data_IF_435779717963
#
_entry.id   IF_435779717963
#
_cell.length_a   1.000
_cell.length_b   1.000
_cell.length_c   1.000
_cell.angle_alpha   90.00
_cell.angle_beta   90.00
_cell.angle_gamma   90.00
#
_symmetry.space_group_name_H-M   'P 1'
#
loop_
_entity.id
_entity.type
_entity.pdbx_description
1 polymer ?
#
# COMPACT_ATOMS: atom_id res chain seq x y z
N UNK A 1 1.64 -15.46 -19.31
CA UNK A 1 1.70 -15.85 -17.99
C UNK A 1 1.64 -17.41 -17.40
N UNK A 2 2.14 -17.64 -16.37
CA UNK A 2 2.01 -18.98 -15.91
C UNK A 2 0.96 -19.81 -15.36
N UNK A 3 0.43 -20.75 -15.32
CA UNK A 3 -0.77 -21.09 -15.48
C UNK A 3 -1.22 -21.26 -13.63
N UNK A 4 -0.18 -21.19 -12.86
CA UNK A 4 0.18 -21.49 -11.12
C UNK A 4 1.01 -20.56 -10.67
N UNK A 5 0.95 -20.05 -10.01
CA UNK A 5 1.67 -19.20 -9.17
C UNK A 5 1.76 -19.06 -7.60
N UNK A 6 3.08 -19.56 -7.02
CA UNK A 6 3.20 -19.95 -5.37
C UNK A 6 3.57 -18.64 -4.84
N UNK A 7 2.75 -18.18 -4.18
CA UNK A 7 3.28 -17.50 -2.76
C UNK A 7 3.88 -17.96 -1.71
N UNK A 8 5.52 -17.87 -2.16
CA UNK A 8 6.42 -18.85 -0.75
C UNK A 8 7.74 -17.81 -0.55
N UNK A 9 8.48 -18.22 -0.23
CA UNK A 9 9.59 -17.89 0.91
C UNK A 9 10.38 -17.67 -0.10
N UNK A 10 10.71 -18.73 -1.07
CA UNK A 10 11.93 -17.30 -1.94
C UNK A 10 11.06 -16.55 -3.00
N UNK A 11 10.16 -16.20 -3.54
CA UNK A 11 9.54 -15.39 -3.90
C UNK A 11 9.36 -14.26 -3.16
N UNK A 12 9.09 -14.12 -2.12
CA UNK A 12 8.88 -13.03 -0.92
C UNK A 12 10.53 -12.08 -0.98
N UNK A 13 11.18 -13.42 -0.20
CA UNK A 13 12.93 -13.07 0.02
C UNK A 13 13.28 -12.22 -1.35
N UNK A 14 13.18 -12.84 -2.69
CA UNK A 14 13.21 -11.85 -3.93
C UNK A 14 12.70 -10.66 -4.13
N UNK A 15 11.39 -10.41 -3.35
CA UNK A 15 11.01 -9.11 -4.21
C UNK A 15 11.50 -8.30 -2.53
N UNK A 16 11.39 -8.62 -1.12
CA UNK A 16 12.26 -7.73 -0.76
C UNK A 16 13.52 -7.30 -0.27
N UNK A 17 14.09 -7.94 -1.31
CA UNK A 17 15.53 -7.96 -1.60
C UNK A 17 15.13 -6.20 -2.78
N UNK A 18 14.38 -6.43 -3.77
CA UNK A 18 13.85 -5.62 -4.75
C UNK A 18 13.35 -4.09 -4.04
N UNK A 19 12.64 -4.48 -3.44
CA UNK A 19 12.18 -3.34 -2.24
C UNK A 19 13.40 -2.51 -1.41
N UNK A 20 14.17 -3.48 -1.39
CA UNK A 20 15.01 -2.46 -0.06
C UNK A 20 16.23 -2.05 -1.68
N UNK A 21 16.65 -2.35 -2.38
CA UNK A 21 17.34 -1.70 -3.21
C UNK A 21 16.47 -0.61 -4.13
N UNK A 22 15.08 -0.81 -4.09
CA UNK A 22 14.42 0.75 -4.53
C UNK A 22 14.62 2.08 -4.24
N UNK A 23 14.57 2.64 -5.20
CA UNK A 23 14.77 4.30 -5.10
C UNK A 23 13.25 4.18 -3.97
N UNK A 24 12.45 4.16 -4.42
CA UNK A 24 10.91 4.01 -3.51
C UNK A 24 10.72 3.34 -2.66
N UNK A 25 11.73 2.51 -2.05
CA UNK A 25 11.63 1.44 -0.99
C UNK A 25 10.89 0.74 -0.86
N UNK A 26 9.59 0.23 -1.85
CA UNK A 26 8.99 -0.70 -2.18
C UNK A 26 8.82 -1.54 -3.87
N UNK A 27 8.00 -2.37 -3.80
CA UNK A 27 7.98 -2.98 -4.72
C UNK A 27 6.86 -4.05 -5.38
N UNK A 28 6.33 -4.39 -6.39
CA UNK A 28 5.00 -5.25 -6.38
C UNK A 28 5.14 -6.00 -7.31
N UNK A 29 4.48 -6.89 -6.81
CA UNK A 29 4.36 -8.29 -8.00
C UNK A 29 3.51 -8.99 -8.60
N UNK A 30 2.98 -8.51 -9.51
CA UNK A 30 1.37 -8.14 -10.16
C UNK A 30 1.29 -10.01 -10.14
N UNK A 31 0.15 -10.83 -10.46
CA UNK A 31 -0.31 -12.03 -10.89
C UNK A 31 -0.86 -11.82 -11.65
N UNK A 32 -1.68 -11.07 -12.14
CA UNK A 32 -2.48 -10.25 -13.28
C UNK A 32 -1.60 -9.65 -14.73
N UNK A 33 -2.27 -9.64 -15.53
CA UNK A 33 -2.20 -8.50 -16.35
C UNK A 33 -3.03 -7.14 -15.93
N UNK A 34 -2.31 -6.06 -16.90
CA UNK A 34 -3.08 -4.90 -16.80
C UNK A 34 -4.30 -4.63 -16.54
N UNK A 35 -4.34 -5.57 -18.21
CA UNK A 35 -5.66 -5.22 -18.56
C UNK A 35 -7.19 -6.57 -17.81
N UNK A 36 -6.57 -7.36 -17.08
CA UNK A 36 -7.28 -8.34 -16.23
C UNK A 36 -8.68 -6.91 -15.08
N UNK A 37 -9.60 -7.91 -15.28
CA UNK A 37 -10.63 -7.39 -14.09
C UNK A 37 -10.31 -7.55 -12.44
N UNK A 38 -9.79 -8.16 -12.45
CA UNK A 38 -9.18 -9.13 -10.75
C UNK A 38 -7.69 -8.44 -10.56
N UNK A 39 -7.56 -7.43 -10.33
CA UNK A 39 -5.81 -7.22 -10.06
C UNK A 39 -5.28 -7.12 -8.71
N UNK A 40 -4.27 -8.42 -8.57
CA UNK A 40 -3.89 -8.94 -7.15
C UNK A 40 -2.68 -9.05 -7.52
N UNK A 41 -2.10 -8.32 -6.43
CA UNK A 41 -0.28 -8.44 -6.78
C UNK A 41 0.20 -8.25 -4.73
N UNK A 42 1.23 -8.69 -4.99
CA UNK A 42 2.51 -8.40 -3.40
C UNK A 42 2.86 -7.23 -3.70
N UNK A 43 2.11 -6.14 -2.50
CA UNK A 43 2.82 -4.98 -2.63
C UNK A 43 4.06 -4.92 -1.22
N UNK A 44 5.16 -5.24 -1.41
CA UNK A 44 5.97 -5.08 -0.75
C UNK A 44 7.01 -3.95 0.11
N UNK A 45 6.94 -3.52 0.87
CA UNK A 45 7.21 -2.37 1.58
C UNK A 45 8.43 -2.57 2.41
N UNK A 46 9.33 -1.69 2.45
CA UNK A 46 10.76 -1.65 3.40
C UNK A 46 10.28 0.09 4.42
N UNK A 47 11.48 0.14 5.37
CA UNK A 47 10.71 0.77 6.18
C UNK A 47 11.46 2.42 5.54
N UNK A 48 10.69 3.33 5.41
CA UNK A 48 10.69 4.67 4.99
C UNK A 48 10.17 4.88 3.72
N UNK A 49 9.65 3.91 3.18
CA UNK A 49 8.63 4.10 1.59
C UNK A 49 7.73 5.02 2.10
N UNK A 50 7.05 6.03 1.36
CA UNK A 50 5.98 6.97 1.34
C UNK A 50 5.30 6.57 0.04
N UNK A 51 3.84 6.40 0.77
CA UNK A 51 2.30 6.14 -0.29
C UNK A 51 2.14 7.81 -0.16
N UNK A 52 2.22 8.72 -0.87
CA UNK A 52 1.03 9.77 -0.84
C UNK A 52 -0.55 9.54 -0.62
N UNK A 53 -1.32 10.06 0.50
CA UNK A 53 -2.24 10.39 0.46
C UNK A 53 -2.95 9.87 -0.51
N UNK A 54 -4.40 9.23 -0.65
CA UNK A 54 -5.19 8.90 -2.16
C UNK A 54 -5.94 8.35 -2.20
N UNK A 55 -7.11 8.47 -3.41
CA UNK A 55 -8.10 7.73 -3.41
C UNK A 55 -8.66 6.68 -4.79
N UNK A 56 -9.05 5.97 -4.89
CA UNK A 56 -9.93 5.57 -6.21
C UNK A 56 -11.40 6.07 -6.15
N UNK A 57 -11.34 7.18 -6.88
CA UNK A 57 -12.84 7.53 -7.22
C UNK A 57 -13.36 7.35 -8.75
N UNK A 58 -12.78 8.72 -9.78
CA UNK A 58 -13.08 8.53 -10.12
C UNK A 58 -13.21 7.22 -11.72
N UNK A 59 -12.40 6.48 -11.21
CA UNK A 59 -12.27 5.37 -11.95
C UNK A 59 -12.94 3.86 -9.98
N UNK A 60 -13.79 4.39 -10.02
CA UNK A 60 -14.17 3.77 -8.33
C UNK A 60 -13.69 2.29 -8.32
N UNK A 61 -13.11 2.22 -7.39
CA UNK A 61 -12.12 0.36 -7.16
C UNK A 61 -12.62 0.48 -5.51
N UNK A 62 -12.86 -0.47 -5.43
CA UNK A 62 -12.50 -1.13 -3.74
C UNK A 62 -11.05 -1.75 -4.12
N UNK A 63 -10.55 -1.59 -2.46
CA UNK A 63 -9.04 -2.72 -2.16
C UNK A 63 -9.42 -3.17 -0.77
N UNK A 64 -8.60 -4.31 -1.46
CA UNK A 64 -8.36 -5.14 0.14
C UNK A 64 -6.98 -5.63 0.23
N UNK A 65 -6.41 -5.19 1.50
CA UNK A 65 -5.26 -5.23 2.08
C UNK A 65 -4.85 -6.44 3.36
N UNK A 66 -4.04 -7.72 3.25
CA UNK A 66 -3.67 -8.82 3.75
C UNK A 66 -2.25 -8.86 4.33
N UNK A 67 -1.90 -8.48 5.40
CA UNK A 67 -0.27 -8.51 5.88
C UNK A 67 -0.44 -10.04 6.04
N UNK A 68 0.60 -10.79 5.79
CA UNK A 68 1.43 -12.05 4.99
C UNK A 68 2.97 -11.99 5.91
N UNK A 69 3.50 -10.79 5.95
CA UNK A 69 4.88 -10.75 6.86
C UNK A 69 4.77 -9.09 7.27
N UNK A 70 5.30 -9.09 8.85
CA UNK A 70 5.21 -7.57 9.22
C UNK A 70 3.90 -6.84 9.94
N UNK A 71 4.51 -5.48 9.94
CA UNK A 71 3.57 -4.72 10.46
C UNK A 71 3.54 -3.32 9.20
N UNK A 72 2.40 -2.77 9.22
CA UNK A 72 1.75 -1.75 8.75
C UNK A 72 1.17 -0.72 9.49
N UNK A 73 1.30 0.80 9.20
CA UNK A 73 -0.16 1.51 9.89
C UNK A 73 -0.33 1.38 8.58
N UNK A 74 -2.12 1.74 8.71
CA UNK A 74 -2.56 2.19 7.90
C UNK A 74 -3.99 3.07 8.35
N UNK A 75 -3.78 4.03 7.37
CA UNK A 75 -4.29 5.40 7.73
C UNK A 75 -5.47 5.76 6.49
N UNK A 76 -6.53 6.26 7.40
CA UNK A 76 -7.87 6.69 6.51
C UNK A 76 -8.00 8.08 7.21
N UNK A 77 -8.52 8.46 5.70
CA UNK A 77 -9.11 10.36 6.03
C UNK A 77 -9.81 11.00 5.49
N UNK A 78 -10.23 12.07 6.22
CA UNK A 78 -11.44 12.66 5.64
C UNK A 78 -11.27 13.78 4.47
N UNK A 79 -12.09 14.53 4.16
CA UNK A 79 -11.92 15.21 2.90
C UNK A 79 -10.98 16.31 3.47
N UNK A 80 -10.94 16.91 4.30
CA UNK A 80 -10.08 18.16 4.56
C UNK A 80 -8.66 17.76 5.15
N UNK A 81 -8.50 16.01 4.88
CA UNK A 81 -7.24 15.47 5.12
C UNK A 81 -6.42 15.59 6.28
N UNK A 82 -7.85 15.70 7.60
CA UNK A 82 -7.38 15.44 8.84
C UNK A 82 -7.32 13.75 8.77
N UNK A 83 -6.68 13.19 10.03
CA UNK A 83 -6.73 11.64 10.46
C UNK A 83 -7.98 10.95 10.94
N UNK A 84 -8.87 10.27 10.40
CA UNK A 84 -9.99 9.84 10.68
C UNK A 84 -9.89 8.85 11.61
N UNK A 85 -9.14 7.67 11.08
CA UNK A 85 -8.94 6.56 11.65
C UNK A 85 -7.16 6.15 11.39
N UNK A 86 -6.82 5.14 12.74
CA UNK A 86 -5.40 4.65 12.34
C UNK A 86 -5.34 3.02 12.50
N UNK A 87 -4.82 1.97 11.82
CA UNK A 87 -5.29 1.05 11.85
C UNK A 87 -3.66 0.26 11.93
N UNK A 88 -3.10 -0.45 13.03
CA UNK A 88 -1.75 -1.43 13.30
C UNK A 88 -2.37 -2.50 12.62
N UNK A 89 -1.86 -2.88 11.08
CA UNK A 89 -2.27 -4.37 10.88
C UNK A 89 -1.17 -5.19 10.63
N UNK A 90 -1.10 -6.26 11.44
CA UNK A 90 0.00 -7.10 11.44
C UNK A 90 -0.33 -8.77 11.13
N UNK A 91 0.74 -9.46 10.17
CA UNK A 91 0.44 -10.97 10.24
C UNK A 91 -0.03 -11.85 11.19
N UNK A 92 0.85 -11.16 12.52
CA UNK A 92 0.46 -11.95 13.98
C UNK A 92 -0.24 -10.99 14.91
N UNK A 93 -0.93 -10.02 14.31
CA UNK A 93 -1.41 -9.15 15.46
C UNK A 93 -3.38 -9.50 15.26
N UNK A 94 -3.92 -8.70 15.92
CA UNK A 94 -5.27 -9.14 15.94
C UNK A 94 -6.46 -8.97 14.35
N UNK A 95 -5.58 -7.24 13.98
CA UNK A 95 -6.01 -6.79 12.85
C UNK A 95 -4.63 -7.35 11.49
N UNK A 96 -5.22 -7.95 10.94
CA UNK A 96 -4.39 -8.69 9.65
C UNK A 96 -4.47 -8.24 8.16
N UNK A 97 -6.26 -7.54 8.39
CA UNK A 97 -6.34 -6.38 6.75
C UNK A 97 -7.43 -5.63 7.12
N UNK A 98 -7.36 -4.77 5.79
CA UNK A 98 -8.84 -3.87 5.92
C UNK A 98 -9.01 -4.01 4.36
N UNK A 99 -10.54 -3.76 3.59
CA UNK A 99 -11.03 -3.63 2.92
C UNK A 99 -11.86 -2.25 2.89
N UNK A 100 -11.28 -1.60 1.88
CA UNK A 100 -11.92 -0.54 1.80
C UNK A 100 -12.99 -0.39 0.44
N UNK A 101 -13.90 0.58 0.68
CA UNK A 101 -14.93 0.79 -0.93
C UNK A 101 -14.38 1.87 -1.09
N UNK A 102 -14.44 1.85 -2.71
CA UNK A 102 -14.23 3.20 -4.00
C UNK A 102 -14.06 4.53 -2.84
N UNK A 103 -13.05 4.91 -3.23
CA UNK A 103 -13.23 6.79 -2.93
C UNK A 103 -12.44 6.83 -1.33
N UNK A 104 -12.27 6.23 -0.83
CA UNK A 104 -12.38 6.10 0.28
C UNK A 104 -10.40 7.01 0.54
N UNK A 105 -9.99 8.28 1.04
CA UNK A 105 -8.67 8.37 1.46
C UNK A 105 -7.98 7.84 2.33
N UNK A 106 -6.97 6.87 1.80
CA UNK A 106 -6.02 6.33 2.77
C UNK A 106 -4.58 6.51 2.12
N UNK A 107 -3.46 6.01 2.94
CA UNK A 107 -1.88 5.95 3.18
C UNK A 107 -1.67 4.56 3.86
N UNK A 108 -0.66 4.35 3.93
CA UNK A 108 -0.18 3.42 4.84
C UNK A 108 1.65 3.65 4.71
N UNK A 109 2.09 3.00 6.36
CA UNK A 109 3.50 2.89 6.72
C UNK A 109 3.91 1.69 6.83
N UNK A 110 5.40 1.51 6.60
CA UNK A 110 5.60 0.42 7.27
C UNK A 110 6.39 0.31 8.44
N UNK A 111 5.64 -0.20 9.37
CA UNK A 111 6.15 0.00 10.83
C UNK A 111 7.24 -0.93 11.21
N UNK A 112 7.40 -1.95 10.48
CA UNK A 112 8.91 -3.03 10.66
C UNK A 112 9.70 -2.53 9.28
N UNK A 113 11.27 -3.42 9.55
CA UNK A 113 11.82 -3.18 8.40
C UNK A 113 11.57 -3.66 7.28
N UNK A 114 10.67 -4.24 6.78
CA UNK A 114 9.75 -4.86 6.09
C UNK A 114 8.42 -5.01 6.26
N UNK A 115 7.51 -5.44 5.36
CA UNK A 115 6.47 -5.72 5.60
C UNK A 115 5.81 -6.32 4.05
N UNK A 116 4.82 -7.36 4.23
CA UNK A 116 4.62 -7.98 2.52
C UNK A 116 2.95 -8.25 2.96
N UNK A 117 2.42 -7.49 2.07
CA UNK A 117 0.71 -7.26 1.89
C UNK A 117 0.46 -7.87 0.54
N UNK A 118 -0.57 -8.95 0.92
CA UNK A 118 -1.34 -8.98 -0.54
C UNK A 118 -2.30 -8.09 -0.96
N UNK A 119 -2.76 -7.37 -2.20
CA UNK A 119 -3.36 -6.58 -2.18
C UNK A 119 -4.36 -6.90 -3.61
N UNK A 120 -5.95 -6.67 -3.04
CA UNK A 120 -6.81 -7.11 -4.58
C UNK A 120 -7.57 -5.85 -4.63
N UNK A 121 -7.80 -5.59 -6.27
CA UNK A 121 -8.45 -4.28 -6.27
C UNK A 121 -8.57 -4.72 -7.55
N UNK A 122 -9.94 -3.85 -7.85
CA UNK A 122 -10.89 -4.36 -9.69
C UNK A 122 -9.69 -3.78 -10.31
N UNK A 123 -9.99 -4.32 -11.49
CA UNK A 123 -9.28 -3.50 -13.00
C UNK A 123 -10.31 -3.36 -13.82
N UNK A 124 -10.38 -3.18 -15.16
CA UNK A 124 -8.36 -2.94 -15.34
C UNK A 124 -7.65 -1.76 -15.07
N UNK A 125 -6.36 -1.66 -15.10
CA UNK A 125 -6.21 -0.48 -14.88
C UNK A 125 -5.47 0.71 -16.06
N UNK A 126 -5.79 1.90 -15.53
CA UNK A 126 -5.54 3.13 -16.07
C UNK A 126 -5.05 4.08 -15.28
N UNK A 127 -3.66 4.07 -15.75
CA UNK A 127 -2.84 5.26 -15.34
C UNK A 127 -2.95 6.61 -15.17
N UNK A 128 -4.23 6.97 -16.02
CA UNK A 128 -5.04 8.25 -15.87
C UNK A 128 -5.81 8.63 -14.72
N UNK A 129 -6.37 7.66 -14.67
CA UNK A 129 -7.60 7.95 -13.68
C UNK A 129 -7.33 7.19 -12.32
N UNK A 130 -6.40 6.12 -12.36
CA UNK A 130 -6.03 5.09 -11.46
C UNK A 130 -6.46 6.07 -10.01
N UNK A 131 -5.85 6.73 -9.95
CA UNK A 131 -5.62 7.49 -8.30
C UNK A 131 -5.73 8.50 -8.16
N UNK A 132 -6.47 9.69 -7.06
CA UNK A 132 -6.51 11.34 -6.99
C UNK A 132 -5.39 11.09 -5.70
N UNK A 133 -4.69 12.06 -5.39
CA UNK A 133 -3.73 12.34 -4.46
C UNK A 133 -4.30 13.83 -3.90
N UNK A 134 -4.65 13.61 -2.48
CA UNK A 134 -5.34 14.14 -1.64
C UNK A 134 -3.50 15.32 -1.10
N UNK A 135 -4.78 16.81 -1.61
CA UNK A 135 -3.59 18.04 -1.88
C UNK A 135 -3.08 18.55 -0.83
N UNK A 136 -3.84 18.28 0.63
CA UNK A 136 -2.84 18.34 1.68
C UNK A 136 -1.71 17.95 2.48
N UNK A 137 -1.25 16.66 1.26
CA UNK A 137 0.00 16.32 1.77
C UNK A 137 1.26 16.01 0.62
N UNK A 138 2.26 15.85 0.86
CA UNK A 138 3.40 16.03 -0.38
C UNK A 138 2.89 14.62 -1.11
N UNK A 139 3.68 15.06 -2.48
CA UNK A 139 3.60 14.06 -3.47
C UNK A 139 5.50 13.48 -2.99
N UNK A 140 5.24 11.88 -3.82
CA UNK A 140 7.01 11.74 -3.55
C UNK A 140 7.91 12.45 -4.24
N UNK A 141 8.80 12.56 -3.56
CA UNK A 141 9.97 13.36 -4.09
C UNK A 141 10.38 14.42 -3.34
N UNK A 142 8.72 14.97 -2.57
CA UNK A 142 9.40 16.42 -1.84
C UNK A 142 9.98 16.51 -0.72
N UNK A 143 10.47 17.49 -0.36
CA UNK A 143 11.50 17.72 0.54
C UNK A 143 10.58 17.47 2.17
N UNK A 144 9.81 17.33 2.23
CA UNK A 144 8.67 17.22 3.36
C UNK A 144 7.97 16.00 3.78
N UNK A 145 8.32 14.84 2.85
CA UNK A 145 8.10 13.58 2.87
C UNK A 145 9.04 12.95 3.96
N UNK A 146 9.64 13.23 4.58
CA UNK A 146 10.50 12.51 5.59
C UNK A 146 9.55 12.88 6.63
N UNK A 147 9.50 14.39 6.87
CA UNK A 147 8.71 14.44 7.98
C UNK A 147 6.88 14.27 8.34
N UNK A 148 6.71 13.97 6.77
CA UNK A 148 5.06 13.35 6.82
C UNK A 148 5.67 12.09 7.57
N UNK A 149 6.42 11.33 7.13
CA UNK A 149 6.14 9.79 7.38
C UNK A 149 6.74 9.67 9.05
N UNK A 150 7.59 10.29 9.69
CA UNK A 150 7.81 10.49 10.63
C UNK A 150 6.44 10.87 11.54
N UNK A 151 5.67 11.84 10.90
CA UNK A 151 4.39 11.95 11.89
C UNK A 151 3.64 11.12 11.65
N UNK A 152 3.21 10.32 10.11
CA UNK A 152 2.31 8.90 10.13
C UNK A 152 2.67 7.78 11.08
N UNK A 153 4.00 7.78 11.20
CA UNK A 153 4.86 6.51 12.30
C UNK A 153 4.19 6.66 13.36
N UNK A 154 4.36 8.13 14.44
CA UNK A 154 3.97 8.34 15.34
C UNK A 154 2.44 8.34 16.31
N UNK A 155 1.90 7.92 14.85
CA UNK A 155 -0.13 7.56 15.33
C UNK A 155 0.06 6.23 15.74
N UNK A 156 1.00 5.25 15.59
CA UNK A 156 1.52 3.66 15.88
C UNK A 156 2.32 3.70 17.23
N UNK A 157 3.04 4.39 17.69
CA UNK A 157 3.57 4.24 18.91
C UNK A 157 2.83 3.86 20.15
#
# INVERSE_FOLDING_TARGET
MQEIQIIDSDLIGSLVTKAKQAERKRTNHNFHEQKEVYQRFLNVLSKNTYISPHRHLSDPKPETFVVLEGEIGFLIFSEDGNIKESHKLSSNGPKRGIDLQPGVWHSLVCLTDVAVCFEGKSGPYDPTVDKEFHPKYPLEGDSKVKETIQYFESLFI
#
